data_IF_456829881565
#
_entry.id   IF_456829881565
#
_cell.length_a   1.000
_cell.length_b   1.000
_cell.length_c   1.000
_cell.angle_alpha   90.00
_cell.angle_beta   90.00
_cell.angle_gamma   90.00
#
_symmetry.space_group_name_H-M   'P 1'
#
loop_
_entity.id
_entity.type
_entity.pdbx_description
1 polymer ?
#
# COMPACT_ATOMS: atom_id res chain seq x y z
N UNK A 1 16.47 26.22 11.92
CA UNK A 1 17.28 26.12 10.68
C UNK A 1 17.21 27.09 9.96
N UNK A 2 18.22 27.97 10.27
CA UNK A 2 18.01 28.98 8.85
C UNK A 2 17.99 29.36 7.00
N UNK A 3 17.80 29.85 6.33
CA UNK A 3 18.06 29.65 4.91
C UNK A 3 19.27 29.26 4.66
N UNK A 4 20.52 29.76 5.24
CA UNK A 4 21.79 29.23 4.72
C UNK A 4 22.19 27.91 5.02
N UNK A 5 21.92 27.29 6.17
CA UNK A 5 21.66 26.15 7.25
C UNK A 5 21.14 24.78 5.81
N UNK A 6 20.05 25.61 5.28
CA UNK A 6 19.03 24.74 4.45
C UNK A 6 19.61 24.20 3.35
N UNK A 7 20.34 25.61 2.75
CA UNK A 7 21.28 25.93 1.02
C UNK A 7 22.13 24.76 1.32
N UNK A 8 22.93 24.76 2.06
CA UNK A 8 24.03 24.08 2.79
C UNK A 8 23.74 22.21 2.78
N UNK A 9 22.71 21.99 3.46
CA UNK A 9 22.03 20.35 4.05
C UNK A 9 21.84 20.08 2.31
N UNK A 10 21.24 20.69 1.54
CA UNK A 10 20.32 20.58 0.26
C UNK A 10 21.90 20.13 -0.78
N UNK A 11 23.25 21.17 -0.70
CA UNK A 11 24.23 20.71 -1.55
C UNK A 11 25.32 19.63 -0.88
N UNK A 12 25.19 19.51 0.43
CA UNK A 12 25.51 18.38 0.62
C UNK A 12 25.04 16.76 0.61
N UNK A 13 23.76 16.56 0.51
CA UNK A 13 22.82 15.62 -0.18
C UNK A 13 23.10 15.59 -1.83
N UNK A 14 22.91 16.58 -2.45
CA UNK A 14 23.68 16.57 -3.88
C UNK A 14 25.24 16.04 -4.39
N UNK A 15 25.71 16.26 -3.04
CA UNK A 15 27.33 16.22 -3.44
C UNK A 15 27.47 14.36 -3.17
N UNK A 16 26.93 14.32 -2.04
CA UNK A 16 27.08 12.49 -1.49
C UNK A 16 26.18 12.00 -2.86
N UNK A 17 24.58 12.46 -3.25
CA UNK A 17 24.33 11.40 -4.40
C UNK A 17 25.60 11.71 -5.63
N UNK A 18 25.80 12.66 -6.30
CA UNK A 18 27.29 12.58 -7.12
C UNK A 18 28.19 11.89 -6.46
N UNK A 19 28.89 11.51 -5.22
CA UNK A 19 30.07 11.04 -4.96
C UNK A 19 29.51 9.04 -5.27
N UNK A 20 28.21 8.69 -5.09
CA UNK A 20 27.86 7.65 -4.99
C UNK A 20 27.85 6.79 -6.38
N UNK A 21 27.16 8.00 -7.38
CA UNK A 21 26.99 7.45 -8.79
C UNK A 21 28.07 8.16 -9.55
N UNK A 22 29.58 7.85 -9.19
CA UNK A 22 30.21 8.70 -9.69
C UNK A 22 30.63 9.99 -10.87
N UNK A 23 29.67 10.61 -10.06
CA UNK A 23 29.39 11.85 -11.32
C UNK A 23 29.70 12.94 -10.69
N UNK A 24 31.02 13.60 -11.42
CA UNK A 24 31.87 14.73 -11.92
C UNK A 24 31.24 15.92 -12.05
N UNK A 25 31.62 16.84 -11.56
CA UNK A 25 30.48 18.13 -12.00
C UNK A 25 30.90 18.59 -13.40
N UNK A 26 31.95 17.78 -14.62
CA UNK A 26 32.23 18.11 -15.78
C UNK A 26 31.01 16.92 -16.54
N UNK A 27 30.20 15.98 -15.61
CA UNK A 27 29.51 14.75 -16.61
C UNK A 27 28.39 15.69 -16.17
N UNK A 28 28.12 16.85 -14.83
CA UNK A 28 26.93 17.04 -14.96
C UNK A 28 26.41 18.03 -15.26
N UNK A 29 27.39 18.99 -16.23
CA UNK A 29 27.12 19.70 -16.94
C UNK A 29 26.74 19.04 -18.14
N UNK A 30 27.48 18.04 -18.72
CA UNK A 30 26.69 17.31 -19.50
C UNK A 30 25.67 16.98 -19.88
N UNK A 31 25.40 16.31 -18.76
CA UNK A 31 24.03 15.77 -18.31
C UNK A 31 22.79 17.28 -17.95
N UNK A 32 23.10 18.51 -17.65
CA UNK A 32 22.08 19.54 -17.71
C UNK A 32 22.02 19.74 -19.43
N UNK A 33 22.93 20.09 -20.12
CA UNK A 33 23.36 20.00 -21.03
C UNK A 33 22.12 19.15 -22.35
N UNK A 34 21.78 17.87 -22.31
CA UNK A 34 21.42 16.82 -22.72
C UNK A 34 20.03 17.01 -22.46
N UNK A 35 19.75 17.89 -21.36
CA UNK A 35 18.13 18.05 -21.04
C UNK A 35 17.56 19.99 -21.10
N UNK A 36 18.86 20.04 -22.61
CA UNK A 36 18.75 21.61 -22.64
C UNK A 36 18.60 22.65 -21.20
N UNK A 37 19.56 22.20 -20.52
CA UNK A 37 19.65 23.29 -19.11
C UNK A 37 20.70 23.92 -19.26
N UNK A 38 20.85 25.49 -19.19
CA UNK A 38 22.03 25.87 -19.28
C UNK A 38 22.88 26.02 -18.18
N UNK A 39 23.71 25.66 -17.71
CA UNK A 39 24.57 25.91 -16.76
C UNK A 39 26.03 25.93 -16.54
N UNK A 40 26.80 26.57 -16.14
CA UNK A 40 28.44 26.31 -16.45
C UNK A 40 28.93 25.83 -15.55
N UNK A 41 30.28 24.88 -15.80
CA UNK A 41 30.78 24.38 -14.49
C UNK A 41 31.19 25.42 -13.43
N UNK A 42 32.17 26.36 -13.53
CA UNK A 42 31.91 27.41 -12.39
C UNK A 42 30.67 28.00 -11.80
N UNK A 43 29.84 27.85 -12.11
CA UNK A 43 28.39 28.05 -11.64
C UNK A 43 28.06 27.22 -10.61
N UNK A 44 28.40 25.55 -10.87
CA UNK A 44 28.20 24.42 -10.44
C UNK A 44 29.90 24.50 -9.17
N UNK A 45 30.69 24.78 -9.53
CA UNK A 45 32.10 25.03 -8.30
C UNK A 45 31.71 25.99 -7.16
N UNK A 46 30.83 27.12 -8.02
CA UNK A 46 30.69 28.41 -7.24
C UNK A 46 29.25 28.08 -6.14
N UNK A 47 28.40 27.56 -6.72
CA UNK A 47 27.47 26.40 -5.51
C UNK A 47 27.77 25.85 -4.68
N UNK A 48 28.90 24.70 -4.87
CA UNK A 48 29.20 24.04 -3.97
C UNK A 48 30.45 24.50 -2.91
N UNK A 49 30.94 25.15 -3.06
CA UNK A 49 32.08 26.23 -2.52
C UNK A 49 31.62 27.15 -1.76
N UNK A 50 30.65 27.90 -2.24
CA UNK A 50 29.92 29.40 -1.38
C UNK A 50 28.38 29.25 -1.32
N UNK A 51 27.91 28.18 -0.35
CA UNK A 51 26.33 27.97 -0.38
C UNK A 51 25.73 28.85 -0.06
N UNK A 52 25.93 29.73 0.36
CA UNK A 52 24.84 30.70 1.53
C UNK A 52 24.90 31.65 0.46
N UNK A 53 25.48 32.01 -0.98
CA UNK A 53 25.06 32.84 -2.41
C UNK A 53 24.08 32.09 -3.23
N UNK A 54 23.86 30.40 -3.42
CA UNK A 54 23.25 30.01 -4.00
C UNK A 54 21.92 30.55 -4.41
N UNK A 55 21.29 30.37 -6.08
CA UNK A 55 19.89 31.05 -5.90
C UNK A 55 19.29 29.91 -6.18
N UNK A 56 18.43 30.14 -5.96
CA UNK A 56 17.36 28.87 -6.03
C UNK A 56 17.06 27.89 -7.40
N UNK A 57 17.27 29.02 -8.65
CA UNK A 57 17.25 28.31 -10.12
C UNK A 57 18.54 27.70 -10.26
N UNK A 58 19.99 28.01 -9.58
CA UNK A 58 20.87 27.37 -9.38
C UNK A 58 20.56 25.66 -8.89
N UNK A 59 19.77 25.79 -8.12
CA UNK A 59 19.87 24.64 -7.59
C UNK A 59 18.51 23.79 -7.95
N UNK A 60 17.67 24.36 -8.88
CA UNK A 60 16.47 23.59 -9.97
C UNK A 60 17.61 23.05 -10.80
N UNK A 61 18.17 23.79 -11.67
CA UNK A 61 18.85 23.63 -13.12
C UNK A 61 19.90 22.15 -12.32
N UNK A 62 20.72 21.95 -11.21
CA UNK A 62 21.02 21.46 -10.37
C UNK A 62 20.37 20.15 -10.58
N UNK A 63 19.40 19.96 -9.89
CA UNK A 63 18.66 18.90 -9.63
C UNK A 63 18.15 18.30 -10.69
N UNK A 64 17.73 18.87 -11.67
CA UNK A 64 16.78 18.34 -13.11
C UNK A 64 17.85 18.11 -13.52
N UNK A 65 19.72 18.43 -14.13
CA UNK A 65 20.11 17.99 -14.25
C UNK A 65 20.64 16.54 -13.49
N UNK A 66 20.67 15.98 -12.22
CA UNK A 66 20.96 14.60 -11.83
C UNK A 66 19.70 13.98 -11.73
N UNK A 67 18.90 14.47 -12.40
CA UNK A 67 17.06 13.93 -12.44
C UNK A 67 16.28 13.56 -10.82
N UNK A 68 16.72 14.44 -9.94
CA UNK A 68 16.70 14.71 -7.83
C UNK A 68 15.60 15.60 -8.19
N UNK A 69 14.36 15.28 -7.04
CA UNK A 69 13.85 16.20 -7.02
C UNK A 69 14.05 16.95 -6.05
N UNK A 70 13.89 18.68 -5.82
CA UNK A 70 14.37 19.53 -5.38
C UNK A 70 13.69 19.27 -3.72
N UNK A 71 11.99 19.36 -4.52
CA UNK A 71 11.05 19.43 -3.54
C UNK A 71 11.62 17.66 -2.15
N UNK A 72 11.36 16.92 -2.68
CA UNK A 72 12.01 15.83 -1.80
C UNK A 72 13.13 15.71 -0.98
N UNK A 73 14.53 16.76 -1.38
CA UNK A 73 15.47 17.20 -0.85
C UNK A 73 14.87 18.00 0.37
N UNK A 74 13.95 18.76 0.37
CA UNK A 74 13.65 19.37 1.23
C UNK A 74 12.62 18.69 2.17
N UNK A 75 12.11 17.79 1.95
CA UNK A 75 11.16 16.77 2.88
C UNK A 75 11.90 16.11 3.26
N UNK A 76 13.27 15.63 3.01
CA UNK A 76 14.13 14.44 3.72
C UNK A 76 14.83 15.67 4.85
N UNK A 77 15.16 16.92 4.76
CA UNK A 77 15.95 17.88 5.25
C UNK A 77 14.90 17.69 6.33
N UNK A 78 13.79 18.35 6.01
CA UNK A 78 13.00 18.53 7.14
C UNK A 78 12.16 17.66 8.27
N UNK A 79 12.32 16.24 7.81
CA UNK A 79 12.37 15.50 8.21
C UNK A 79 13.63 15.17 8.66
N UNK A 80 14.66 14.78 8.83
CA UNK A 80 15.45 14.91 9.66
C UNK A 80 16.03 15.80 10.78
N UNK A 81 15.22 16.71 10.54
CA UNK A 81 15.02 17.87 11.81
C UNK A 81 13.58 17.41 13.28
N UNK A 82 13.39 16.37 12.63
CA UNK A 82 12.18 15.89 13.49
C UNK A 82 12.41 15.09 14.51
N UNK A 83 13.75 14.36 13.89
CA UNK A 83 14.28 13.42 14.68
C UNK A 83 15.62 13.51 15.36
N UNK A 84 15.73 13.05 16.59
CA UNK A 84 17.10 13.34 17.79
C UNK A 84 18.35 12.70 16.93
N UNK A 85 18.44 11.69 15.99
CA UNK A 85 19.16 11.04 14.99
C UNK A 85 18.61 10.38 14.35
N UNK A 86 19.79 10.75 12.96
CA UNK A 86 19.01 9.93 11.53
C UNK A 86 19.34 8.34 11.52
N UNK A 87 19.93 7.96 12.52
CA UNK A 87 19.69 6.09 12.90
C UNK A 87 18.29 5.83 13.66
N UNK A 88 17.85 6.81 14.07
CA UNK A 88 16.33 6.77 14.73
C UNK A 88 14.91 6.56 13.94
N UNK A 89 15.35 7.30 12.32
CA UNK A 89 14.52 7.20 11.39
C UNK A 89 14.16 5.78 11.10
N UNK A 90 12.99 5.24 12.19
CA UNK A 90 11.89 4.24 11.42
C UNK A 90 11.11 4.06 9.89
N UNK A 91 11.29 5.43 9.41
CA UNK A 91 10.43 5.63 8.05
C UNK A 91 11.37 5.74 7.22
N UNK A 92 11.42 4.75 5.67
CA UNK A 92 12.30 4.25 5.32
C UNK A 92 11.77 5.38 3.62
N UNK A 93 11.99 6.62 3.42
CA UNK A 93 11.91 7.17 1.75
C UNK A 93 12.52 6.43 0.76
N UNK A 94 14.33 6.81 1.15
CA UNK A 94 15.07 6.85 0.04
C UNK A 94 14.98 5.16 -0.22
N UNK A 95 14.42 5.29 -1.52
CA UNK A 95 14.21 3.76 -2.14
C UNK A 95 15.96 3.16 -2.55
N UNK A 96 16.76 3.68 -2.34
CA UNK A 96 18.12 3.45 -2.14
C UNK A 96 18.10 2.88 -1.27
N UNK A 97 17.72 2.80 0.14
CA UNK A 97 17.86 1.99 1.03
C UNK A 97 18.00 0.20 0.84
N UNK A 98 18.50 -0.68 1.64
CA UNK A 98 18.10 -2.02 1.61
C UNK A 98 16.83 -2.37 1.87
N UNK A 99 15.92 -1.78 2.50
CA UNK A 99 14.80 -2.23 3.19
C UNK A 99 14.27 -2.36 1.84
N UNK A 100 13.89 -1.44 0.68
CA UNK A 100 13.45 -1.72 -0.62
C UNK A 100 13.47 -2.83 -1.36
N UNK A 101 14.82 -3.37 -1.12
CA UNK A 101 15.01 -4.69 -1.95
C UNK A 101 14.14 -5.86 -1.92
N UNK A 102 13.51 -5.98 -3.19
CA UNK A 102 12.45 -7.50 -3.56
C UNK A 102 11.38 -6.36 -3.83
N UNK A 103 10.77 -5.29 -3.56
CA UNK A 103 9.67 -4.52 -3.84
C UNK A 103 9.31 -3.40 -5.09
N UNK A 104 10.39 -3.45 -5.86
CA UNK A 104 10.21 -2.20 -6.26
C UNK A 104 10.01 -2.97 -8.12
N UNK A 105 8.86 -4.02 -7.91
CA UNK A 105 8.39 -4.64 -9.26
C UNK A 105 6.71 -4.08 -9.28
N UNK A 106 6.07 -4.85 -10.33
CA UNK A 106 4.18 -4.94 -10.76
C UNK A 106 3.74 -6.01 -9.88
N UNK A 107 3.08 -5.72 -9.46
CA UNK A 107 2.06 -6.94 -8.84
C UNK A 107 0.46 -6.79 -9.11
N UNK A 108 -0.10 -7.84 -9.43
CA UNK A 108 -1.46 -8.11 -9.11
C UNK A 108 -2.42 -8.10 -7.54
N UNK A 109 -2.95 -7.04 -8.05
CA UNK A 109 -3.70 -6.86 -7.25
C UNK A 109 -5.40 -6.96 -6.78
N UNK A 110 -5.63 -7.81 -6.29
CA UNK A 110 -6.69 -8.72 -5.97
C UNK A 110 -7.84 -8.08 -4.64
N UNK A 111 -9.02 -7.92 -4.56
CA UNK A 111 -9.82 -7.32 -3.70
C UNK A 111 -10.95 -8.06 -3.82
N UNK A 112 -12.04 -8.17 -2.59
CA UNK A 112 -13.48 -8.18 -2.99
C UNK A 112 -14.35 -7.16 -3.53
N UNK A 113 -14.73 -6.65 -4.16
CA UNK A 113 -15.70 -5.45 -4.66
C UNK A 113 -16.01 -5.02 -3.17
N UNK A 114 -16.08 -3.95 -3.36
CA UNK A 114 -16.74 -2.68 -2.16
C UNK A 114 -18.17 -2.49 -2.47
N UNK A 115 -18.71 -2.92 -4.14
CA UNK A 115 -20.01 -2.44 -4.51
C UNK A 115 -21.24 -3.02 -3.91
N UNK A 116 -22.11 -2.93 -3.08
CA UNK A 116 -23.24 -3.44 -2.50
C UNK A 116 -24.24 -4.55 -4.16
N UNK A 117 -23.52 -4.06 -5.03
CA UNK A 117 -24.38 -4.80 -5.96
C UNK A 117 -23.77 -5.99 -6.91
N UNK A 118 -22.36 -6.14 -6.61
CA UNK A 118 -21.60 -7.36 -6.71
C UNK A 118 -20.70 -7.51 -5.60
N UNK A 119 -21.23 -7.41 -4.49
CA UNK A 119 -20.99 -8.60 -3.14
C UNK A 119 -20.11 -9.79 -3.35
N UNK A 120 -18.87 -9.88 -3.44
CA UNK A 120 -18.11 -11.48 -3.33
C UNK A 120 -17.83 -11.50 -4.65
N UNK A 121 -17.41 -10.18 -5.62
CA UNK A 121 -16.98 -10.25 -7.14
C UNK A 121 -15.48 -10.53 -6.53
N UNK A 122 -14.35 -10.73 -7.32
CA UNK A 122 -13.29 -10.33 -7.57
C UNK A 122 -12.84 -9.30 -8.26
N UNK A 123 -12.30 -8.30 -7.79
CA UNK A 123 -11.91 -7.14 -8.54
C UNK A 123 -10.09 -7.08 -8.73
N UNK A 124 -9.96 -7.04 -9.82
CA UNK A 124 -8.42 -7.24 -10.24
C UNK A 124 -7.76 -5.99 -11.11
N UNK A 125 -6.32 -5.35 -10.36
CA UNK A 125 -5.93 -4.52 -10.85
C UNK A 125 -4.16 -4.53 -11.03
N UNK A 126 -3.30 -3.59 -11.83
CA UNK A 126 -2.13 -4.27 -11.22
C UNK A 126 -1.50 -2.56 -10.45
N UNK A 127 -0.39 -2.96 -9.36
CA UNK A 127 -0.06 -2.00 -8.59
C UNK A 127 1.74 -2.31 -9.18
N UNK A 128 1.94 -1.00 -9.45
CA UNK A 128 3.56 -0.84 -9.57
C UNK A 128 4.16 0.33 -8.96
N UNK A 129 5.73 -0.62 -8.30
CA UNK A 129 6.25 0.20 -7.67
C UNK A 129 7.58 0.42 -8.18
N UNK A 130 8.07 1.58 -8.49
CA UNK A 130 8.93 1.99 -8.95
C UNK A 130 10.07 3.00 -8.33
N UNK A 131 11.18 3.01 -8.28
CA UNK A 131 12.05 3.83 -7.86
C UNK A 131 12.02 5.61 -8.67
N UNK A 132 11.43 6.46 -7.81
CA UNK A 132 11.56 7.56 -8.60
C UNK A 132 12.91 8.49 -8.05
N UNK A 133 13.60 8.94 -8.97
CA UNK A 133 14.59 10.00 -9.22
C UNK A 133 15.32 9.99 -7.84
N UNK A 134 16.35 9.11 -7.79
CA UNK A 134 16.50 8.71 -6.08
C UNK A 134 17.56 10.57 -6.17
N UNK A 135 18.30 10.53 -4.53
CA UNK A 135 17.01 10.15 -3.67
C UNK A 135 15.73 10.46 -3.40
N UNK A 136 14.85 9.37 -3.22
CA UNK A 136 13.20 10.35 -3.58
C UNK A 136 12.70 8.54 -3.00
N UNK A 137 10.87 8.86 -2.74
CA UNK A 137 9.91 7.82 -2.18
C UNK A 137 9.99 6.82 -3.72
N UNK A 138 9.78 5.42 -3.34
CA UNK A 138 9.22 4.74 -4.12
C UNK A 138 7.52 5.40 -4.11
N UNK A 139 7.54 5.57 -6.25
CA UNK A 139 6.03 5.94 -6.83
C UNK A 139 5.39 4.56 -6.81
N UNK A 140 4.24 5.00 -6.43
CA UNK A 140 2.93 3.81 -6.28
C UNK A 140 2.38 4.19 -7.58
N UNK A 141 1.96 3.31 -8.65
CA UNK A 141 0.91 3.49 -9.49
C UNK A 141 -0.05 2.20 -9.55
N UNK A 142 -1.16 2.16 -9.16
CA UNK A 142 -2.11 1.52 -9.61
C UNK A 142 -3.08 1.69 -10.61
N UNK A 143 -3.72 0.71 -11.13
CA UNK A 143 -4.45 0.90 -12.21
C UNK A 143 -5.28 -0.45 -11.95
N UNK A 144 -6.73 0.21 -11.91
CA UNK A 144 -7.68 -0.66 -11.73
C UNK A 144 -8.41 -0.98 -12.73
N UNK A 145 -8.84 -2.29 -13.37
CA UNK A 145 -10.13 -2.40 -14.42
C UNK A 145 -11.57 -2.63 -13.62
N UNK A 146 -12.04 -1.81 -14.07
CA UNK A 146 -13.37 -1.98 -13.21
C UNK A 146 -14.56 -2.16 -14.01
N UNK A 147 -14.54 -2.83 -15.13
CA UNK A 147 -15.03 -3.96 -15.90
C UNK A 147 -16.23 -3.08 -16.72
N UNK A 148 -16.21 -1.51 -16.29
CA UNK A 148 -17.20 -0.49 -17.22
C UNK A 148 -16.50 -0.23 -18.41
N UNK A 149 -17.28 -0.49 -19.35
CA UNK A 149 -17.30 0.16 -20.81
C UNK A 149 -17.34 1.53 -20.64
N UNK A 150 -16.63 2.39 -21.81
CA UNK A 150 -17.22 3.65 -21.87
C UNK A 150 -18.44 3.25 -22.54
N UNK A 151 -19.76 3.93 -22.64
CA UNK A 151 -20.88 3.88 -23.38
C UNK A 151 -20.43 4.34 -24.91
N UNK A 152 -19.70 5.28 -25.43
CA UNK A 152 -19.03 5.71 -26.56
C UNK A 152 -18.18 5.12 -27.68
N UNK A 153 -17.44 4.61 -26.88
CA UNK A 153 -15.75 4.00 -27.39
C UNK A 153 -16.17 2.82 -27.06
N UNK A 154 -17.01 2.03 -26.48
CA UNK A 154 -17.13 1.01 -25.67
C UNK A 154 -15.38 0.12 -25.01
N UNK A 155 -14.55 1.44 -25.00
CA UNK A 155 -13.07 0.30 -24.33
C UNK A 155 -13.69 0.32 -23.01
N UNK A 156 -12.75 -0.53 -21.91
CA UNK A 156 -12.83 -0.72 -20.62
C UNK A 156 -12.01 0.29 -20.25
N UNK A 157 -13.22 0.89 -19.09
CA UNK A 157 -12.48 2.07 -18.08
C UNK A 157 -11.42 1.78 -16.85
N UNK A 158 -10.44 2.29 -17.03
CA UNK A 158 -9.30 1.96 -16.28
C UNK A 158 -8.94 3.44 -15.38
N UNK A 159 -9.17 3.01 -14.12
CA UNK A 159 -9.04 3.64 -12.95
C UNK A 159 -7.38 4.15 -12.63
N UNK A 160 -7.04 4.96 -12.31
CA UNK A 160 -5.86 5.49 -12.28
C UNK A 160 -5.37 6.04 -10.72
N UNK A 161 -4.72 5.33 -10.20
CA UNK A 161 -4.32 5.92 -9.27
C UNK A 161 -2.94 6.21 -8.85
N UNK A 162 -2.26 6.97 -8.21
CA UNK A 162 -0.91 7.56 -8.17
C UNK A 162 -0.94 7.63 -6.75
N UNK A 163 0.50 7.42 -6.29
CA UNK A 163 1.16 8.00 -5.02
C UNK A 163 2.09 7.40 -4.54
N UNK A 164 2.60 7.25 -3.53
CA UNK A 164 4.06 6.51 -2.73
C UNK A 164 3.88 5.44 -1.55
N UNK A 165 5.14 4.78 -1.86
CA UNK A 165 4.95 3.73 -1.43
C UNK A 165 6.03 4.09 0.14
N UNK A 166 5.98 3.84 0.99
CA UNK A 166 7.11 4.38 2.02
C UNK A 166 6.99 2.86 3.20
N UNK A 167 8.23 2.74 3.63
CA UNK A 167 9.01 1.66 4.49
C UNK A 167 8.32 1.89 5.82
N UNK A 168 8.31 1.26 7.24
CA UNK A 168 8.16 1.40 8.06
C UNK A 168 9.06 0.01 9.05
N UNK A 169 10.08 0.84 9.22
CA UNK A 169 11.18 -0.04 10.25
C UNK A 169 10.80 -1.36 11.24
N UNK A 170 9.06 -1.09 11.59
CA UNK A 170 8.70 -2.01 12.99
C UNK A 170 7.65 -2.74 12.04
N UNK A 171 8.07 -3.19 10.52
CA UNK A 171 7.55 -4.51 9.84
C UNK A 171 6.30 -4.12 8.93
N UNK A 172 5.78 -3.08 8.77
CA UNK A 172 5.25 -2.29 7.71
C UNK A 172 5.12 -1.70 6.65
N UNK A 173 4.44 -1.96 5.50
CA UNK A 173 4.61 -1.00 4.14
C UNK A 173 3.14 -0.09 4.17
N UNK A 174 3.40 1.27 4.17
CA UNK A 174 2.92 2.02 3.75
C UNK A 174 2.46 2.70 2.41
N UNK A 175 1.19 2.36 1.47
CA UNK A 175 1.16 2.92 -0.03
C UNK A 175 -0.17 3.64 0.16
N UNK A 176 0.23 5.09 0.22
CA UNK A 176 -0.71 5.66 -0.37
C UNK A 176 -1.11 6.36 -1.80
N UNK A 177 -2.46 6.43 -2.28
CA UNK A 177 -2.71 5.98 -3.64
C UNK A 177 -3.95 7.12 -3.53
N UNK A 178 -3.41 8.36 -4.38
CA UNK A 178 -4.45 9.26 -4.81
C UNK A 178 -5.12 8.93 -6.72
N UNK A 179 -6.33 9.04 -6.51
CA UNK A 179 -6.81 9.48 -7.89
C UNK A 179 -7.50 10.98 -8.03
N UNK A 180 -6.91 11.40 -8.70
CA UNK A 180 -7.19 12.75 -9.07
C UNK A 180 -8.24 13.12 -9.85
N UNK A 181 -8.31 12.49 -11.02
CA UNK A 181 -9.80 11.84 -11.60
C UNK A 181 -10.88 11.80 -10.80
N UNK A 182 -10.92 10.89 -9.71
CA UNK A 182 -12.25 10.68 -9.07
C UNK A 182 -12.35 11.18 -7.77
N UNK A 183 -11.28 12.16 -7.34
CA UNK A 183 -11.08 12.70 -5.96
C UNK A 183 -11.62 11.30 -4.51
N UNK A 184 -11.06 10.10 -4.88
CA UNK A 184 -10.75 8.99 -4.10
C UNK A 184 -9.32 9.07 -3.90
N UNK A 185 -9.16 8.53 -2.27
CA UNK A 185 -7.84 7.77 -1.98
C UNK A 185 -8.47 6.46 -1.07
N UNK A 186 -6.63 5.88 -1.34
CA UNK A 186 -6.70 4.22 -1.22
C UNK A 186 -5.46 4.38 -0.53
N UNK A 187 -5.11 4.27 0.82
CA UNK A 187 -4.15 3.70 1.91
C UNK A 187 -4.36 1.99 1.93
N UNK A 188 -3.24 1.76 1.33
CA UNK A 188 -2.72 0.27 1.91
C UNK A 188 -1.58 -0.40 2.59
N UNK A 189 -2.13 -1.07 3.31
CA UNK A 189 -1.02 -1.81 4.34
C UNK A 189 -1.08 -3.02 4.32
N UNK A 190 0.98 -3.24 4.17
CA UNK A 190 1.28 -5.09 3.87
C UNK A 190 2.10 -5.02 5.24
N UNK A 191 2.40 -5.68 5.73
CA UNK A 191 3.55 -6.73 5.97
C UNK A 191 5.00 -6.66 5.41
N UNK A 192 6.11 -5.73 6.05
CA UNK A 192 7.17 -5.51 5.54
C UNK A 192 8.00 -6.87 5.82
N UNK A 193 8.61 -7.79 4.74
CA UNK A 193 9.79 -8.56 5.24
C UNK A 193 11.40 -8.32 4.73
N UNK A 194 11.75 -9.17 5.44
CA UNK A 194 13.39 -8.70 4.90
C UNK A 194 13.94 -9.91 3.96
N UNK A 195 13.90 -9.19 3.04
CA UNK A 195 14.31 -10.07 1.57
C UNK A 195 15.72 -9.28 1.64
N UNK A 196 16.35 -10.79 1.42
CA UNK A 196 18.29 -10.88 1.33
C UNK A 196 18.10 -11.03 -0.22
N UNK A 197 17.50 -11.56 -0.95
CA UNK A 197 18.16 -11.98 -2.33
C UNK A 197 16.92 -12.04 -3.49
N UNK A 198 15.59 -12.67 -2.98
CA UNK A 198 14.54 -12.80 -3.65
C UNK A 198 13.71 -12.04 -3.68
N UNK A 199 12.58 -11.29 -4.52
CA UNK A 199 12.05 -10.80 -4.77
C UNK A 199 10.51 -11.02 -4.20
N UNK A 200 10.01 -9.68 -3.53
CA UNK A 200 8.66 -10.04 -3.02
C UNK A 200 7.91 -10.59 -3.71
N UNK A 201 7.09 -11.98 -3.52
CA UNK A 201 6.15 -12.76 -4.40
C UNK A 201 4.58 -12.14 -4.30
N UNK A 202 4.51 -11.73 -3.08
CA UNK A 202 2.70 -11.52 -2.93
C UNK A 202 2.77 -11.69 -1.63
N UNK A 203 1.38 -11.40 -1.23
CA UNK A 203 0.86 -11.08 0.38
C UNK A 203 0.00 -11.17 0.68
N UNK A 204 -0.82 -11.03 1.86
CA UNK A 204 -2.15 -10.07 2.27
C UNK A 204 -1.73 -8.34 2.88
N UNK A 205 -2.86 -7.77 2.52
CA UNK A 205 -2.44 -6.90 3.08
C UNK A 205 -3.84 -6.22 3.05
N UNK A 206 -3.83 -5.05 4.14
CA UNK A 206 -5.19 -3.92 4.37
C UNK A 206 -5.52 -3.04 3.23
N UNK A 207 -6.94 -2.64 2.77
CA UNK A 207 -7.13 -1.11 2.43
C UNK A 207 -8.32 -0.34 3.09
N UNK A 208 -7.40 0.91 2.94
CA UNK A 208 -8.25 1.44 3.50
C UNK A 208 -9.18 2.82 1.93
N UNK A 209 -10.45 2.71 1.43
CA UNK A 209 -10.44 3.26 0.96
C UNK A 209 -11.89 3.99 0.54
N UNK A 210 -12.63 4.77 -0.29
CA UNK A 210 -14.23 4.87 -0.72
C UNK A 210 -14.87 3.34 -1.18
N UNK A 211 -15.86 2.96 -1.03
CA UNK A 211 -16.98 2.40 -1.58
C UNK A 211 -17.27 2.52 -2.77
N UNK A 212 -16.97 1.60 -3.75
CA UNK A 212 -17.83 1.70 -5.18
C UNK A 212 -19.40 1.74 -4.90
N UNK A 213 -19.98 1.90 -6.15
CA UNK A 213 -21.26 2.66 -6.17
C UNK A 213 -21.13 4.02 -6.10
N UNK A 214 -23.36 4.15 -5.88
CA UNK A 214 -23.75 5.31 -5.69
C UNK A 214 -23.41 6.04 -4.82
N UNK A 215 -23.17 5.15 -3.49
CA UNK A 215 -23.13 6.10 -2.29
C UNK A 215 -21.49 5.61 -1.29
N UNK A 216 -20.94 6.58 -1.65
CA UNK A 216 -19.67 6.53 -1.70
C UNK A 216 -19.38 6.56 0.49
N UNK A 217 -18.75 5.48 0.71
CA UNK A 217 -18.45 6.15 2.52
C UNK A 217 -16.80 5.03 2.65
N UNK A 218 -16.67 5.69 3.75
CA UNK A 218 -15.01 4.59 4.02
C UNK A 218 -15.44 3.23 4.39
N UNK A 219 -14.55 2.67 3.84
CA UNK A 219 -14.51 0.91 3.55
C UNK A 219 -12.81 0.38 4.27
N UNK A 220 -13.18 -0.60 5.17
CA UNK A 220 -11.83 -1.22 4.91
C UNK A 220 -12.24 -2.73 4.44
N UNK A 221 -11.20 -3.09 4.07
CA UNK A 221 -11.17 -4.52 3.32
C UNK A 221 -9.62 -5.15 3.24
N UNK A 222 -9.54 -5.96 2.79
CA UNK A 222 -8.31 -7.28 2.49
C UNK A 222 -7.82 -7.04 0.98
N UNK A 223 -6.78 -7.45 1.00
CA UNK A 223 -5.94 -6.82 -0.45
C UNK A 223 -4.90 -8.04 -0.44
N UNK A 224 -4.73 -8.77 -1.57
CA UNK A 224 -4.14 -9.49 -2.19
C UNK A 224 -3.27 -9.51 -2.99
N UNK A 225 -1.59 -8.77 -2.63
CA UNK A 225 -0.83 -8.56 -3.84
C UNK A 225 -0.09 -10.17 -4.64
N UNK A 226 0.41 -10.25 -5.87
CA UNK A 226 0.55 -11.40 -5.89
C UNK A 226 1.83 -10.84 -7.67
N UNK A 227 2.87 -11.67 -7.46
CA UNK A 227 3.99 -10.90 -8.59
C UNK A 227 3.60 -11.60 -9.76
N UNK A 228 2.42 -12.73 -9.77
CA UNK A 228 1.99 -13.12 -11.12
C UNK A 228 0.29 -13.09 -11.12
N UNK A 229 -0.05 -13.22 -11.91
CA UNK A 229 -1.34 -13.49 -12.32
C UNK A 229 -1.74 -14.65 -11.79
N UNK A 230 -3.24 -14.74 -11.35
CA UNK A 230 -3.85 -15.63 -10.62
C UNK A 230 -4.33 -16.70 -11.23
N UNK A 231 -4.45 -17.81 -11.45
CA UNK A 231 -5.55 -18.59 -12.33
C UNK A 231 -7.18 -18.84 -11.36
N UNK A 232 -7.32 -18.98 -12.31
CA UNK A 232 -8.86 -19.09 -11.60
C UNK A 232 -9.36 -19.72 -10.46
N UNK A 233 -8.24 -21.22 -10.27
CA UNK A 233 -8.66 -22.27 -8.91
C UNK A 233 -7.51 -21.47 -7.93
N UNK A 234 -6.62 -20.63 -8.23
CA UNK A 234 -5.93 -19.77 -7.22
C UNK A 234 -6.71 -18.54 -6.53
N UNK A 235 -7.73 -17.48 -7.24
CA UNK A 235 -8.54 -16.81 -7.59
C UNK A 235 -9.48 -16.97 -6.64
N UNK A 236 -10.20 -18.43 -6.85
CA UNK A 236 -11.38 -19.17 -5.71
C UNK A 236 -10.82 -19.43 -4.63
N UNK A 237 -9.48 -19.79 -4.26
CA UNK A 237 -9.11 -19.59 -2.84
C UNK A 237 -8.80 -18.30 -2.48
N UNK A 238 -7.88 -17.33 -2.96
CA UNK A 238 -7.74 -15.92 -2.49
C UNK A 238 -9.44 -15.28 -2.27
N UNK A 239 -10.26 -15.62 -2.94
CA UNK A 239 -11.61 -15.02 -2.40
C UNK A 239 -12.13 -15.70 -1.22
N UNK A 240 -11.39 -16.50 -0.82
CA UNK A 240 -11.81 -16.97 0.80
C UNK A 240 -11.30 -16.14 1.79
N UNK A 241 -9.87 -16.13 1.19
CA UNK A 241 -8.83 -15.33 2.32
C UNK A 241 -8.78 -13.91 2.67
N UNK A 242 -9.51 -13.01 1.20
CA UNK A 242 -9.74 -11.73 1.04
C UNK A 242 -11.37 -11.83 2.42
N UNK A 243 -11.64 -12.29 3.00
CA UNK A 243 -12.74 -12.56 3.72
C UNK A 243 -12.41 -11.60 5.16
N UNK A 244 -13.43 -10.58 5.54
CA UNK A 244 -12.59 -9.70 7.33
C UNK A 244 -12.34 -11.16 8.26
N UNK A 245 -12.59 -12.64 7.98
CA UNK A 245 -11.84 -13.72 9.25
C UNK A 245 -11.24 -12.91 10.25
N UNK A 246 -11.21 -13.26 11.41
CA UNK A 246 -9.79 -12.98 12.07
C UNK A 246 -9.72 -14.64 12.59
N UNK A 247 -9.26 -14.46 13.89
CA UNK A 247 -9.02 -15.81 14.69
C UNK A 247 -10.48 -16.83 15.10
N UNK A 248 -11.35 -16.40 14.71
CA UNK A 248 -12.65 -17.45 14.45
C UNK A 248 -13.26 -17.19 12.92
N UNK A 249 -13.80 -17.91 12.44
CA UNK A 249 -14.95 -18.44 11.59
C UNK A 249 -16.43 -18.47 11.36
N UNK A 250 -17.38 -17.63 11.52
CA UNK A 250 -18.65 -17.51 11.10
C UNK A 250 -19.07 -18.54 9.79
N UNK A 251 -20.17 -18.92 10.28
CA UNK A 251 -20.45 -19.55 9.25
C UNK A 251 -21.98 -20.53 9.51
N UNK A 252 -23.14 -20.63 8.58
CA UNK A 252 -23.87 -20.91 8.76
C UNK A 252 -24.15 -22.50 8.88
N UNK A 253 -25.25 -22.97 9.68
CA UNK A 253 -25.37 -24.69 9.22
C UNK A 253 -25.77 -24.79 8.21
N UNK A 254 -26.26 -24.24 7.15
CA UNK A 254 -26.63 -24.97 6.05
C UNK A 254 -25.08 -24.61 5.41
N UNK A 255 -24.43 -23.67 5.31
CA UNK A 255 -23.23 -23.77 4.68
C UNK A 255 -22.14 -24.65 4.88
N UNK A 256 -21.38 -24.93 6.30
CA UNK A 256 -21.02 -25.68 6.94
C UNK A 256 -21.35 -27.23 6.49
N UNK A 257 -22.43 -27.59 6.44
CA UNK A 257 -23.06 -28.72 5.35
C UNK A 257 -23.01 -29.17 4.30
N UNK A 258 -22.72 -27.94 3.69
CA UNK A 258 -22.36 -27.84 2.37
C UNK A 258 -20.31 -28.60 2.20
N UNK A 259 -19.96 -27.46 2.76
CA UNK A 259 -18.38 -27.66 3.16
C UNK A 259 -18.03 -29.39 3.45
N UNK A 260 -18.43 -29.77 4.52
CA UNK A 260 -18.28 -31.03 4.87
C UNK A 260 -18.66 -31.72 4.21
N UNK A 261 -19.50 -31.94 2.80
CA UNK A 261 -20.49 -32.27 2.16
C UNK A 261 -18.96 -32.48 0.82
N UNK A 262 -18.41 -31.27 0.92
CA UNK A 262 -17.44 -31.12 -0.19
C UNK A 262 -16.87 -32.30 -0.69
N UNK A 263 -16.10 -33.38 -1.25
CA UNK A 263 -15.58 -34.25 -1.89
C UNK A 263 -13.97 -33.70 -2.32
N UNK A 264 -13.58 -32.39 -2.21
CA UNK A 264 -12.73 -31.91 -2.26
C UNK A 264 -12.05 -31.48 -0.68
N UNK A 265 -12.66 -31.38 0.40
CA UNK A 265 -12.42 -31.62 1.42
C UNK A 265 -11.55 -32.55 2.46
N UNK A 266 -9.93 -32.78 2.78
CA UNK A 266 -8.54 -32.82 3.06
C UNK A 266 -9.94 -33.39 4.33
N UNK A 267 -9.51 -34.70 4.61
CA UNK A 267 -10.33 -35.59 5.38
C UNK A 267 -9.57 -35.51 6.72
N UNK A 268 -8.05 -34.66 6.89
CA UNK A 268 -7.88 -34.41 8.22
C UNK A 268 -8.43 -33.12 8.71
N UNK A 269 -8.39 -32.55 7.80
CA UNK A 269 -9.04 -31.05 8.09
C UNK A 269 -10.35 -31.13 8.58
N UNK A 270 -11.27 -32.02 7.48
CA UNK A 270 -12.35 -32.50 8.07
C UNK A 270 -13.02 -32.89 9.51
N UNK A 271 -11.62 -33.60 9.77
CA UNK A 271 -11.84 -34.39 11.21
C UNK A 271 -11.57 -33.22 12.72
N UNK A 272 -10.46 -32.70 12.27
CA UNK A 272 -10.59 -30.94 12.56
C UNK A 272 -11.51 -30.34 13.59
N UNK A 273 -12.24 -29.93 11.96
CA UNK A 273 -13.45 -29.05 11.80
C UNK A 273 -14.36 -29.60 12.67
N UNK A 274 -14.76 -31.10 13.03
CA UNK A 274 -15.72 -32.53 13.61
C UNK A 274 -15.71 -32.05 14.91
N UNK A 275 -14.11 -31.91 14.99
CA UNK A 275 -13.84 -32.12 17.00
C UNK A 275 -13.84 -31.18 17.33
N UNK A 276 -13.54 -30.02 16.96
CA UNK A 276 -14.01 -28.33 17.13
C UNK A 276 -15.70 -28.38 17.41
N UNK A 277 -16.50 -28.99 16.55
CA UNK A 277 -17.81 -28.68 16.50
C UNK A 277 -18.43 -29.99 17.10
N UNK A 278 -17.97 -30.91 18.06
CA UNK A 278 -17.75 -31.54 18.60
C UNK A 278 -18.76 -30.68 20.30
N UNK A 279 -18.61 -29.60 20.71
CA UNK A 279 -19.07 -28.79 21.49
C UNK A 279 -19.09 -26.96 21.02
N UNK A 280 -20.70 -26.84 20.22
CA UNK A 280 -20.42 -25.52 19.29
C UNK A 280 -20.80 -24.48 20.75
N UNK A 281 -20.64 -23.18 20.22
CA UNK A 281 -20.61 -22.57 20.62
C UNK A 281 -21.57 -21.62 20.28
N UNK A 282 -23.02 -21.53 20.39
CA UNK A 282 -24.02 -20.80 20.01
C UNK A 282 -24.24 -19.06 19.79
N UNK A 283 -24.10 -18.37 18.67
CA UNK A 283 -23.87 -17.13 18.42
C UNK A 283 -25.36 -16.95 17.66
N UNK A 284 -25.75 -15.50 18.33
CA UNK A 284 -27.47 -14.93 17.36
C UNK A 284 -26.69 -13.30 16.73
N UNK A 285 -26.98 -13.31 15.64
CA UNK A 285 -27.05 -12.42 14.61
C UNK A 285 -27.96 -11.60 14.95
N UNK A 286 -28.05 -10.12 15.40
CA UNK A 286 -29.32 -9.28 15.61
C UNK A 286 -28.71 -8.29 14.58
N UNK A 287 -29.97 -7.93 13.75
CA UNK A 287 -29.38 -6.65 12.49
C UNK A 287 -29.86 -5.58 13.37
N UNK A 288 -29.02 -4.76 12.97
CA UNK A 288 -29.29 -3.23 14.10
C UNK A 288 -30.49 -2.57 13.30
N UNK A 289 -30.79 -2.88 12.11
CA UNK A 289 -31.98 -1.66 11.20
C UNK A 289 -33.09 -2.33 12.16
N UNK A 290 -33.43 -3.59 12.88
CA UNK A 290 -34.56 -3.90 13.18
C UNK A 290 -34.64 -3.67 15.08
N UNK A 291 -33.42 -2.65 15.08
CA UNK A 291 -33.63 -2.08 16.73
C UNK A 291 -33.68 -1.19 16.64
N UNK A 292 -33.68 0.13 15.41
CA UNK A 292 -33.96 1.37 15.12
C UNK A 292 -35.68 1.47 15.63
N UNK A 293 -35.58 2.58 16.83
CA UNK A 293 -36.60 3.39 16.32
C UNK A 293 -36.66 4.52 15.19
N UNK A 294 -37.64 5.19 14.82
CA UNK A 294 -38.10 6.09 13.93
C UNK A 294 -37.18 7.08 14.21
N UNK A 295 -36.79 7.80 15.05
CA UNK A 295 -36.16 8.87 15.30
C UNK A 295 -35.03 8.37 16.33
N UNK A 296 -33.51 7.84 16.03
CA UNK A 296 -32.80 8.01 17.20
C UNK A 296 -32.69 8.83 17.98
N UNK A 297 -32.78 8.60 19.79
CA UNK A 297 -32.55 9.34 20.76
C UNK A 297 -31.33 8.69 21.33
N UNK A 298 -31.54 9.52 22.86
CA UNK A 298 -30.27 9.31 23.74
C UNK A 298 -30.56 7.82 23.89
N UNK A 299 -31.51 7.15 24.66
CA UNK A 299 -31.75 6.25 25.42
C UNK A 299 -31.62 5.36 24.24
N UNK A 300 -31.71 5.36 22.81
CA UNK A 300 -31.37 4.24 21.94
C UNK A 300 -30.10 3.80 21.82
N UNK A 301 -29.51 5.20 21.81
CA UNK A 301 -27.64 5.26 21.60
C UNK A 301 -27.11 4.47 22.94
N UNK A 302 -27.76 4.70 23.85
CA UNK A 302 -26.99 4.21 24.90
C UNK A 302 -27.49 2.77 25.28
N UNK A 303 -28.18 2.16 25.08
CA UNK A 303 -28.65 0.84 25.12
C UNK A 303 -28.03 0.11 23.63
N UNK A 304 -28.01 0.52 22.63
CA UNK A 304 -27.44 -0.03 21.43
C UNK A 304 -25.54 0.01 21.86
N UNK A 305 -25.37 0.61 22.79
CA UNK A 305 -23.59 1.08 22.96
C UNK A 305 -24.02 -0.51 24.03
N UNK A 306 -24.40 -0.50 25.33
CA UNK A 306 -24.26 -1.43 26.07
C UNK A 306 -24.56 -2.25 25.63
N UNK A 307 -25.66 -2.79 24.66
CA UNK A 307 -25.06 -4.40 23.81
C UNK A 307 -24.37 -4.87 22.70
N UNK A 308 -23.08 -3.44 22.31
CA UNK A 308 -22.27 -3.89 21.99
C UNK A 308 -21.04 -3.78 22.99
N UNK A 309 -21.08 -3.75 23.84
CA UNK A 309 -20.17 -3.94 24.88
C UNK A 309 -20.29 -5.73 25.25
N UNK A 310 -21.26 -5.95 25.81
CA UNK A 310 -22.03 -7.64 25.29
C UNK A 310 -21.76 -8.45 24.14
N UNK A 311 -21.30 -7.77 23.50
CA UNK A 311 -20.85 -8.29 21.68
C UNK A 311 -19.94 -9.31 22.03
N UNK A 312 -19.44 -10.50 21.12
CA UNK A 312 -18.19 -11.21 21.06
C UNK A 312 -17.40 -10.91 19.94
N UNK A 313 -17.97 -9.42 19.27
CA UNK A 313 -17.18 -8.91 18.22
C UNK A 313 -16.41 -8.25 18.55
N UNK A 314 -14.53 -8.88 17.84
CA UNK A 314 -13.33 -7.95 17.87
C UNK A 314 -12.94 -6.85 18.07
N UNK A 315 -12.46 -6.60 18.74
CA UNK A 315 -11.92 -4.89 18.99
C UNK A 315 -11.23 -4.95 17.23
N UNK A 316 -10.04 -5.32 17.17
CA UNK A 316 -9.19 -5.18 15.93
C UNK A 316 -9.20 -6.20 14.83
N UNK A 317 -8.94 -5.95 13.84
CA UNK A 317 -8.52 -6.92 12.71
C UNK A 317 -6.84 -6.80 12.24
N UNK A 318 -6.07 -7.51 12.24
CA UNK A 318 -4.15 -7.63 12.33
C UNK A 318 -4.41 -8.39 11.10
N UNK A 319 -3.61 -8.05 10.23
CA UNK A 319 -3.20 -8.81 9.46
C UNK A 319 -1.60 -9.69 9.51
N UNK A 320 -1.75 -10.81 10.07
CA UNK A 320 -0.43 -11.57 10.54
C UNK A 320 0.07 -12.11 9.70
N UNK A 321 1.69 -12.01 10.14
CA UNK A 321 2.56 -12.93 9.16
C UNK A 321 2.29 -14.42 8.93
N UNK A 322 1.27 -15.12 9.29
CA UNK A 322 0.90 -16.51 8.80
C UNK A 322 -0.34 -15.98 7.88
N UNK A 323 -0.96 -14.79 8.25
CA UNK A 323 -1.86 -14.92 6.89
C UNK A 323 -1.02 -13.97 5.81
N UNK A 324 -0.12 -13.17 5.79
CA UNK A 324 0.99 -13.28 4.58
C UNK A 324 1.55 -14.31 3.77
N UNK A 325 1.73 -15.58 4.88
CA UNK A 325 2.92 -16.96 4.41
C UNK A 325 1.64 -17.74 3.66
N UNK A 326 0.43 -17.20 4.41
CA UNK A 326 -0.78 -18.05 3.56
C UNK A 326 -0.55 -17.42 1.56
N UNK A 327 -0.12 -16.58 1.11
CA UNK A 327 0.04 -15.88 0.15
C UNK A 327 0.99 -17.00 -0.69
N UNK A 328 2.26 -17.49 -0.25
CA UNK A 328 3.01 -18.24 -1.26
C UNK A 328 2.68 -19.17 -1.63
N UNK A 329 1.70 -20.30 -0.38
CA UNK A 329 1.31 -21.50 -1.02
C UNK A 329 0.17 -21.07 -2.31
N UNK A 330 -0.23 -20.17 -2.16
CA UNK A 330 -1.23 -19.79 -3.27
C UNK A 330 -0.43 -19.64 -4.60
N UNK A 331 0.64 -18.77 -4.62
CA UNK A 331 1.09 -17.81 -5.38
C UNK A 331 1.77 -19.05 -6.21
N UNK A 332 2.64 -20.00 -4.93
CA UNK A 332 3.61 -20.76 -5.42
C UNK A 332 3.31 -21.95 -4.99
N UNK A 333 2.14 -23.22 -5.22
CA UNK A 333 2.05 -24.45 -4.76
C UNK A 333 3.53 -24.95 -4.76
N UNK A 334 3.81 -25.38 -4.06
CA UNK A 334 4.98 -26.38 -4.23
C UNK A 334 4.56 -27.64 -4.42
N UNK A 335 5.27 -28.32 -5.85
CA UNK A 335 4.40 -29.20 -6.14
C UNK A 335 4.78 -30.64 -5.06
#
# INVERSE_FOLDING_TARGET
MNNQEYVEKILELIKSHMKQNNITQKKLVELCKGKKIKISQGTISNAFNTPSSVRLTTLINICDGLNISLSTLMKNIELSLKLPEPSDNLIVYDTSDPAYRGYLNSYHVYFLSTDEKKVGELVHGILNFKNSNTPGPCKALLELNTGDQDPYTKKIHIKKYTGDMIISRVGCIYCNLISYEYGDIWTLVFNHLQLNFDSFIGGIGGGITSSAGGTRIPTIHKVFLSSTELTEDQQFYVCGLLRLYRDEITISTQQLNTLMNDSKLDLKFKRNIERILAKPEIFYSIPVESLKSSVPNKNYVKMLSMLLQYSSMPYNDKITMAETDLAQYIIRPSE
#
